data_IF_777617429297
#
_entry.id   IF_777617429297
#
_cell.length_a   1.000
_cell.length_b   1.000
_cell.length_c   1.000
_cell.angle_alpha   90.00
_cell.angle_beta   90.00
_cell.angle_gamma   90.00
#
_symmetry.space_group_name_H-M   'P 1'
#
loop_
_entity.id
_entity.type
_entity.pdbx_description
1 polymer ?
#
# COMPACT_ATOMS: atom_id res chain seq x y z
N UNK A 1 -23.88 -0.26 22.30
CA UNK A 1 -22.53 0.54 21.51
C UNK A 1 -21.63 -0.50 21.48
N UNK A 2 -21.36 -1.95 22.06
CA UNK A 2 -20.03 -2.62 21.01
C UNK A 2 -20.54 -2.94 20.03
N UNK A 3 -21.10 -2.56 19.03
CA UNK A 3 -21.41 -2.58 17.46
C UNK A 3 -21.10 -1.70 16.76
N UNK A 4 -21.05 -0.32 17.31
CA UNK A 4 -20.24 0.44 16.84
C UNK A 4 -18.71 0.76 17.01
N UNK A 5 -17.95 0.53 17.97
CA UNK A 5 -16.83 0.25 17.94
C UNK A 5 -15.85 -0.88 17.36
N UNK A 6 -17.08 -1.91 16.92
CA UNK A 6 -16.32 -2.91 16.16
C UNK A 6 -16.25 -2.66 14.45
N UNK A 7 -17.63 -1.78 14.29
CA UNK A 7 -17.30 -1.02 12.78
C UNK A 7 -16.37 0.17 12.51
N UNK A 8 -16.19 0.82 13.66
CA UNK A 8 -14.95 1.53 13.72
C UNK A 8 -13.72 1.00 13.72
N UNK A 9 -13.75 0.52 14.54
CA UNK A 9 -12.20 -0.73 14.42
C UNK A 9 -12.48 -1.09 13.09
N UNK A 10 -12.87 -1.95 12.80
CA UNK A 10 -12.82 -2.41 11.73
C UNK A 10 -12.71 -1.74 10.09
N UNK A 11 -13.59 -0.88 10.26
CA UNK A 11 -13.34 0.74 9.40
C UNK A 11 -11.92 1.32 9.66
N UNK A 12 -11.47 1.14 10.61
CA UNK A 12 -10.08 2.07 10.43
C UNK A 12 -9.18 1.60 10.42
N UNK A 13 -8.93 -0.46 10.62
CA UNK A 13 -8.10 -1.20 10.07
C UNK A 13 -8.13 -1.20 8.67
N UNK A 14 -9.39 -0.99 8.14
CA UNK A 14 -9.32 -1.57 6.23
C UNK A 14 -8.97 0.02 5.54
N UNK A 15 -9.23 0.62 6.33
CA UNK A 15 -8.85 2.52 5.43
C UNK A 15 -7.42 2.66 5.62
N UNK A 16 -7.03 2.26 6.90
CA UNK A 16 -5.51 3.17 7.32
C UNK A 16 -4.67 2.09 7.49
N UNK A 17 -4.56 0.66 8.33
CA UNK A 17 -3.51 0.01 8.71
C UNK A 17 -3.53 -0.94 7.75
N UNK A 18 -4.37 -1.30 6.63
CA UNK A 18 -4.06 -2.48 5.95
C UNK A 18 -2.92 -1.77 4.55
N UNK A 19 -3.77 -0.57 4.16
CA UNK A 19 -3.60 0.01 3.10
C UNK A 19 -1.77 0.83 3.07
N UNK A 20 -1.55 1.13 4.74
CA UNK A 20 -0.33 1.64 4.38
C UNK A 20 0.85 0.23 4.79
N UNK A 21 0.60 -0.94 5.22
CA UNK A 21 1.05 -2.29 5.15
C UNK A 21 1.11 -2.80 3.96
N UNK A 22 0.26 -2.79 2.85
CA UNK A 22 0.15 -3.06 1.53
C UNK A 22 1.50 -2.18 0.71
N UNK A 23 1.32 -0.99 1.02
CA UNK A 23 1.99 -0.07 0.58
C UNK A 23 3.89 -0.41 1.20
N UNK A 24 4.17 -1.19 2.05
CA UNK A 24 5.32 -0.97 2.77
C UNK A 24 5.76 -2.63 1.81
N UNK A 25 5.03 -3.70 2.05
CA UNK A 25 5.02 -4.72 0.73
C UNK A 25 5.26 -4.38 0.08
N UNK A 26 4.58 -4.01 -0.92
CA UNK A 26 4.56 -3.55 -2.58
C UNK A 26 6.23 -3.08 -2.38
N UNK A 27 6.36 -1.39 -1.68
CA UNK A 27 7.72 -1.59 -1.91
C UNK A 27 8.92 -1.94 -1.79
N UNK A 28 9.33 -3.57 -1.02
CA UNK A 28 10.15 -4.36 -0.68
C UNK A 28 9.91 -5.07 -1.86
N UNK A 29 9.01 -5.28 -2.54
CA UNK A 29 9.28 -6.59 -3.10
C UNK A 29 9.01 -6.74 -4.89
N UNK A 30 8.36 -5.43 -5.31
CA UNK A 30 7.94 -4.91 -6.51
C UNK A 30 9.05 -5.30 -7.60
N UNK A 31 10.29 -4.98 -7.39
CA UNK A 31 11.26 -5.70 -8.01
C UNK A 31 11.80 -6.34 -8.24
N UNK A 32 11.47 -7.59 -6.96
CA UNK A 32 12.07 -9.22 -7.24
C UNK A 32 10.69 -10.49 -6.94
N UNK A 33 9.55 -9.49 -7.10
CA UNK A 33 8.44 -10.68 -7.55
C UNK A 33 8.28 -11.75 -8.62
N UNK A 34 8.47 -12.45 -8.25
CA UNK A 34 7.60 -14.01 -9.66
C UNK A 34 6.26 -13.26 -9.97
N UNK A 35 5.97 -14.10 -11.00
CA UNK A 35 4.52 -14.15 -11.78
C UNK A 35 3.09 -13.92 -10.81
N UNK A 36 3.18 -15.15 -9.89
CA UNK A 36 2.14 -15.68 -8.94
C UNK A 36 2.06 -14.58 -7.80
N UNK A 37 3.12 -14.09 -7.31
CA UNK A 37 3.52 -13.25 -5.97
C UNK A 37 2.55 -11.52 -7.10
N UNK A 38 3.05 -11.56 -8.08
CA UNK A 38 2.38 -10.05 -8.67
C UNK A 38 0.83 -10.00 -9.40
N UNK A 39 0.65 -11.31 -9.21
CA UNK A 39 -1.44 -11.60 -8.83
C UNK A 39 -1.55 -11.48 -7.76
N UNK A 40 -1.31 -11.65 -6.90
CA UNK A 40 -1.84 -11.61 -5.35
C UNK A 40 -1.12 -9.68 -4.99
N UNK A 41 -0.06 -9.34 -5.28
CA UNK A 41 -0.21 -8.01 -5.11
C UNK A 41 -1.19 -7.11 -5.75
N UNK A 42 -1.37 -7.50 -6.92
CA UNK A 42 -2.59 -6.55 -7.86
C UNK A 42 -3.77 -6.70 -6.79
N UNK A 43 -4.33 -8.32 -6.70
CA UNK A 43 -5.54 -8.67 -5.82
C UNK A 43 -5.70 -8.00 -4.65
N UNK A 44 -4.31 -7.65 -4.06
CA UNK A 44 -4.42 -6.62 -2.55
C UNK A 44 -4.62 -5.52 -3.02
N UNK A 45 -3.90 -4.64 -3.70
CA UNK A 45 -4.40 -3.55 -3.89
C UNK A 45 -5.52 -3.54 -4.70
N UNK A 46 -6.65 -4.19 -5.42
CA UNK A 46 -7.67 -3.85 -5.89
C UNK A 46 -8.86 -4.32 -4.85
N UNK A 47 -8.93 -5.18 -3.88
CA UNK A 47 -9.49 -5.36 -2.60
C UNK A 47 -9.20 -4.43 -1.48
N UNK A 48 -8.14 -3.47 -1.26
CA UNK A 48 -7.72 -2.51 -0.51
C UNK A 48 -8.16 -1.11 -1.06
N UNK A 49 -8.32 -1.09 -2.88
CA UNK A 49 -8.26 0.14 -3.19
C UNK A 49 -8.79 0.96 -2.93
N UNK A 50 -10.32 1.51 -2.10
CA UNK A 50 -10.44 2.86 -1.14
C UNK A 50 -10.02 3.65 -0.55
N UNK A 51 -9.00 2.62 0.28
CA UNK A 51 -7.94 3.05 1.04
C UNK A 51 -6.76 3.33 0.74
N UNK A 52 -5.98 2.64 -0.61
CA UNK A 52 -5.11 2.61 -1.03
C UNK A 52 -5.49 4.47 -1.80
N UNK A 53 -6.46 5.00 -2.29
CA UNK A 53 -6.57 5.80 -2.88
C UNK A 53 -6.47 7.02 -1.88
N UNK A 54 -6.91 6.89 -0.55
CA UNK A 54 -6.80 8.12 0.38
C UNK A 54 -5.49 8.31 0.51
N UNK A 55 -4.46 7.69 0.43
CA UNK A 55 -2.88 8.05 0.68
C UNK A 55 -1.97 7.89 -0.58
N UNK A 56 -2.36 8.37 -1.89
CA UNK A 56 -2.00 8.87 -3.00
C UNK A 56 -1.39 10.08 -2.43
N UNK A 57 -2.22 10.81 -1.83
CA UNK A 57 -1.28 12.27 -2.63
C UNK A 57 -0.09 12.63 -1.22
N UNK A 58 0.28 11.38 -0.66
CA UNK A 58 1.10 11.48 0.83
C UNK A 58 2.25 10.57 0.00
N UNK A 59 2.13 10.08 -0.63
CA UNK A 59 3.34 8.98 -1.13
C UNK A 59 3.41 9.11 -2.54
N UNK A 60 4.26 10.33 -3.08
CA UNK A 60 4.53 10.68 -4.53
C UNK A 60 6.11 10.22 -4.39
N UNK A 61 5.95 9.16 -5.04
CA UNK A 61 7.38 8.34 -4.93
C UNK A 61 7.98 9.04 -6.06
N UNK A 62 9.15 10.11 -5.22
CA UNK A 62 10.58 10.32 -6.53
C UNK A 62 11.57 9.09 -6.26
N UNK A 63 11.80 8.71 -7.35
CA UNK A 63 13.02 7.95 -7.58
C UNK A 63 14.38 8.71 -7.24
N UNK A 64 14.89 7.70 -6.15
CA UNK A 64 16.14 8.73 -5.53
C UNK A 64 16.95 8.96 -7.05
N UNK A 65 17.08 10.66 -7.45
CA UNK A 65 17.73 11.29 -8.16
C UNK A 65 19.04 11.01 -8.34
N UNK A 66 18.94 10.14 -9.42
CA UNK A 66 20.73 9.73 -10.05
C UNK A 66 21.61 10.62 -9.82
N UNK A 67 22.49 11.57 -8.57
CA UNK A 67 23.04 12.45 -9.08
C UNK A 67 24.58 11.56 -8.45
N UNK A 68 24.93 10.85 -9.24
CA UNK A 68 25.96 10.31 -9.24
C UNK A 68 26.60 9.59 -10.27
N UNK A 69 26.26 9.69 -11.59
CA UNK A 69 27.24 9.19 -12.77
C UNK A 69 27.76 10.21 -13.63
N UNK A 70 28.44 11.27 -12.81
CA UNK A 70 28.81 12.59 -13.27
C UNK A 70 30.46 12.97 -12.31
N UNK A 71 31.00 11.89 -11.94
CA UNK A 71 32.14 12.09 -11.34
C UNK A 71 33.08 10.89 -11.23
#
# INVERSE_FOLDING_TARGET
MVVALLYLSLAGAYLLVIPIAVFFYLSLRWYTCGSVERVFMYFLVFFFFPGVASSLPVCEFEPPSAKNCLN
#
